data_IF_977358689266
#
_entry.id   IF_977358689266
#
_cell.length_a   1.000
_cell.length_b   1.000
_cell.length_c   1.000
_cell.angle_alpha   90.00
_cell.angle_beta   90.00
_cell.angle_gamma   90.00
#
_symmetry.space_group_name_H-M   'P 1'
#
loop_
_entity.id
_entity.type
_entity.pdbx_description
1 polymer ?
#
# COMPACT_ATOMS: atom_id res chain seq x y z
N UNK A 1 19.64 20.89 -0.43
CA UNK A 1 18.96 20.04 0.28
C UNK A 1 18.39 19.03 -1.25
N UNK A 2 18.94 18.55 -1.88
CA UNK A 2 18.77 18.60 -3.23
C UNK A 2 18.18 16.85 -3.34
N UNK A 3 17.00 16.79 -3.74
CA UNK A 3 16.32 15.63 -3.58
C UNK A 3 16.23 15.18 -5.04
N UNK A 4 17.15 14.29 -5.48
CA UNK A 4 17.08 13.73 -6.87
C UNK A 4 15.87 12.80 -6.89
N UNK A 5 15.31 12.54 -7.85
CA UNK A 5 13.94 11.74 -8.22
C UNK A 5 13.42 11.05 -9.22
N UNK A 6 12.98 9.69 -8.66
CA UNK A 6 12.72 8.95 -9.72
C UNK A 6 11.22 8.58 -9.87
N UNK A 7 10.30 8.56 -10.45
CA UNK A 7 9.02 8.56 -10.57
C UNK A 7 8.78 6.87 -10.32
N UNK A 8 8.35 6.72 -9.72
CA UNK A 8 7.87 5.13 -9.38
C UNK A 8 6.68 4.47 -10.84
N UNK A 9 7.08 3.19 -11.18
CA UNK A 9 6.23 3.10 -12.34
C UNK A 9 5.14 1.50 -11.84
N UNK A 10 5.36 1.59 -10.60
CA UNK A 10 4.54 0.87 -9.83
C UNK A 10 3.51 0.73 -8.48
N UNK A 11 2.35 1.97 -8.91
CA UNK A 11 1.80 2.60 -8.37
C UNK A 11 0.42 1.89 -8.39
N UNK A 12 -0.59 1.20 -7.66
CA UNK A 12 -1.25 0.63 -7.97
C UNK A 12 -2.92 1.16 -6.83
N UNK A 13 -3.50 1.39 -8.39
CA UNK A 13 -5.13 2.14 -7.34
C UNK A 13 -6.13 0.99 -7.48
N UNK A 14 -6.93 0.77 -6.27
CA UNK A 14 -7.59 0.35 -5.81
C UNK A 14 -9.17 1.22 -5.16
N UNK A 15 -9.85 0.51 -5.76
CA UNK A 15 -11.33 1.34 -5.40
C UNK A 15 -12.30 0.53 -4.88
N UNK A 16 -13.08 0.92 -3.87
CA UNK A 16 -13.79 0.55 -2.51
C UNK A 16 -15.17 1.32 -2.20
N UNK A 17 -15.84 0.01 -2.23
CA UNK A 17 -17.42 1.00 -1.88
C UNK A 17 -17.86 0.07 -0.44
N UNK A 18 -18.23 0.94 0.28
CA UNK A 18 -18.23 0.17 1.94
C UNK A 18 -20.08 0.31 2.25
N UNK A 19 -20.43 0.10 2.81
CA UNK A 19 -21.83 0.21 3.98
C UNK A 19 -22.02 0.95 5.04
N UNK A 20 -20.76 2.04 4.78
CA UNK A 20 -20.81 2.95 5.65
C UNK A 20 -21.38 4.14 5.38
N UNK A 21 -22.15 4.73 5.66
CA UNK A 21 -23.05 5.99 5.12
C UNK A 21 -22.35 7.48 5.77
N UNK A 22 -21.29 7.30 6.82
CA UNK A 22 -20.85 8.55 7.44
C UNK A 22 -19.03 8.64 7.35
N UNK A 23 -18.89 9.71 6.98
CA UNK A 23 -17.68 9.56 6.40
C UNK A 23 -16.60 10.35 7.61
N UNK A 24 -17.30 9.98 9.04
CA UNK A 24 -16.29 10.59 10.06
C UNK A 24 -16.17 9.15 10.73
N UNK A 25 -17.45 8.15 10.50
CA UNK A 25 -16.92 6.65 10.82
C UNK A 25 -16.10 6.20 10.38
N UNK A 26 -16.12 6.31 8.83
CA UNK A 26 -15.30 5.37 8.23
C UNK A 26 -13.49 6.29 7.87
N UNK A 27 -13.64 7.65 8.33
CA UNK A 27 -11.92 7.79 8.46
C UNK A 27 -11.83 7.33 9.77
N UNK A 28 -12.32 7.27 10.78
CA UNK A 28 -11.96 6.79 11.76
C UNK A 28 -11.86 5.19 12.11
N UNK A 29 -12.06 4.48 11.76
CA UNK A 29 -11.89 3.08 10.93
C UNK A 29 -11.12 2.89 10.00
N UNK A 30 -10.44 3.93 8.94
CA UNK A 30 -9.29 3.99 8.36
C UNK A 30 -8.29 4.25 9.26
N UNK A 31 -8.83 5.41 9.94
CA UNK A 31 -7.21 5.88 10.75
C UNK A 31 -6.57 4.58 11.46
N UNK A 32 -8.00 4.09 12.28
CA UNK A 32 -7.60 2.76 13.06
C UNK A 32 -7.42 1.59 12.51
N UNK A 33 -7.40 1.44 11.25
CA UNK A 33 -7.07 0.18 10.82
C UNK A 33 -5.64 0.58 10.07
N UNK A 34 -5.20 1.98 9.82
CA UNK A 34 -3.78 1.84 9.32
C UNK A 34 -2.39 1.89 10.45
N UNK A 35 -3.39 2.64 11.76
CA UNK A 35 -2.30 2.42 12.68
C UNK A 35 -2.08 1.32 13.32
N UNK A 36 -2.84 0.30 12.90
CA UNK A 36 -2.52 -1.07 12.83
C UNK A 36 -1.15 -1.67 12.09
N UNK A 37 -1.36 -1.08 10.49
CA UNK A 37 -0.92 -1.16 9.85
C UNK A 37 0.72 -0.67 9.49
N UNK A 38 1.87 -0.98 10.08
CA UNK A 38 2.91 -0.11 9.57
C UNK A 38 3.56 0.03 8.38
N UNK A 39 2.99 -0.52 7.39
CA UNK A 39 3.40 -0.69 6.23
C UNK A 39 2.55 0.58 5.25
N UNK A 40 1.05 0.94 5.85
CA UNK A 40 0.61 2.38 5.59
C UNK A 40 1.60 3.64 6.18
N UNK A 41 2.48 2.92 6.86
CA UNK A 41 2.97 4.66 7.57
C UNK A 41 4.87 4.16 6.64
N UNK A 42 4.64 3.47 5.89
CA UNK A 42 6.23 3.55 4.89
C UNK A 42 6.25 4.72 4.79
N UNK A 43 7.31 5.32 4.40
CA UNK A 43 7.85 6.58 3.91
C UNK A 43 8.80 5.80 2.70
N UNK A 44 9.49 6.38 1.78
CA UNK A 44 10.79 6.08 1.08
C UNK A 44 11.87 7.25 1.33
N UNK A 45 13.01 7.12 1.61
CA UNK A 45 13.92 7.91 2.04
C UNK A 45 14.82 7.45 1.38
N UNK A 46 15.66 8.68 0.67
CA UNK A 46 16.92 8.81 -0.58
C UNK A 46 17.89 9.51 0.24
N UNK A 47 18.64 8.61 1.00
CA UNK A 47 20.26 9.40 1.64
C UNK A 47 21.30 9.58 0.38
N UNK A 48 21.73 10.70 0.72
CA UNK A 48 22.45 11.40 -0.63
C UNK A 48 23.73 9.90 -0.43
N UNK A 49 23.72 9.59 -1.89
CA UNK A 49 24.82 8.72 -2.04
C UNK A 49 24.87 7.12 -1.18
N UNK A 50 23.37 6.83 -1.16
CA UNK A 50 23.29 5.71 -0.12
C UNK A 50 22.38 4.84 -1.10
N UNK A 51 22.05 3.74 -0.30
CA UNK A 51 20.90 2.75 -1.43
C UNK A 51 19.07 3.47 -0.56
N UNK A 52 18.18 3.42 -1.29
CA UNK A 52 17.07 4.19 -0.82
C UNK A 52 16.47 2.95 0.25
N UNK A 53 15.92 3.63 1.28
CA UNK A 53 15.47 2.90 2.35
C UNK A 53 13.94 3.24 2.39
N UNK A 54 12.87 2.35 3.42
CA UNK A 54 12.02 2.16 3.66
C UNK A 54 11.76 2.06 4.97
N UNK A 55 11.09 3.00 5.44
CA UNK A 55 11.12 3.50 6.89
C UNK A 55 9.62 3.27 7.45
N UNK A 56 9.17 2.64 8.53
CA UNK A 56 7.81 2.89 9.30
C UNK A 56 7.52 3.82 10.13
N UNK A 57 6.61 4.88 9.48
CA UNK A 57 6.61 6.43 10.70
C UNK A 57 5.57 5.43 11.82
N UNK A 58 5.83 6.47 12.93
CA UNK A 58 5.07 6.23 14.00
C UNK A 58 3.46 6.43 13.71
N UNK A 59 2.67 6.77 13.91
CA UNK A 59 1.18 6.65 13.74
C UNK A 59 0.70 8.40 14.05
N UNK A 60 0.46 9.48 13.47
CA UNK A 60 0.58 10.67 14.06
C UNK A 60 -0.72 11.23 13.06
N UNK A 61 -1.26 12.44 13.52
CA UNK A 61 -2.62 12.76 12.69
C UNK A 61 -1.76 13.57 11.79
N UNK A 62 -0.71 14.18 12.21
CA UNK A 62 -0.08 15.04 10.73
C UNK A 62 0.33 13.90 9.41
N UNK A 63 0.47 12.82 9.87
CA UNK A 63 0.85 11.62 8.98
C UNK A 63 -0.20 11.36 8.18
N UNK A 64 -1.27 11.49 8.86
CA UNK A 64 -2.64 10.70 8.48
C UNK A 64 -2.98 12.05 7.72
N UNK A 65 -3.48 13.39 8.04
CA UNK A 65 -3.88 14.56 7.48
C UNK A 65 -2.90 14.55 5.80
N UNK A 66 -1.98 14.18 5.76
CA UNK A 66 -1.21 14.05 4.33
C UNK A 66 -1.46 12.87 3.67
N UNK A 67 -1.98 12.07 4.32
CA UNK A 67 -2.38 10.49 3.37
C UNK A 67 -3.93 10.32 3.32
N UNK A 68 -4.30 10.64 3.71
CA UNK A 68 -5.68 11.04 3.28
C UNK A 68 -6.65 12.27 2.70
N UNK A 69 -7.21 12.00 1.90
CA UNK A 69 -8.36 13.72 1.65
C UNK A 69 -9.38 13.12 1.38
N UNK A 70 -10.42 13.60 1.99
CA UNK A 70 -11.86 14.27 1.52
C UNK A 70 -11.92 14.44 0.09
N UNK A 71 -12.98 14.18 -0.77
CA UNK A 71 -13.58 14.40 -2.15
C UNK A 71 -14.77 15.14 -2.20
N UNK A 72 -14.81 15.88 -3.41
CA UNK A 72 -16.59 15.91 -3.26
C UNK A 72 -17.33 14.22 -3.95
N UNK A 73 -18.42 14.57 -3.60
CA UNK A 73 -19.56 13.28 -3.77
C UNK A 73 -19.75 13.09 -4.98
N UNK A 74 -19.62 11.75 -5.97
CA UNK A 74 -19.32 11.30 -7.04
C UNK A 74 -20.85 10.54 -7.02
N UNK A 75 -21.01 10.71 -8.63
CA UNK A 75 -22.51 10.24 -8.78
C UNK A 75 -22.56 9.01 -8.38
N UNK A 76 -21.60 8.09 -8.77
CA UNK A 76 -21.64 6.15 -8.78
C UNK A 76 -20.30 5.84 -8.25
N UNK A 77 -20.18 4.14 -8.74
CA UNK A 77 -19.00 3.74 -8.90
C UNK A 77 -17.74 3.64 -9.70
N UNK A 78 -18.83 4.04 -11.04
CA UNK A 78 -17.09 4.46 -11.73
C UNK A 78 -16.71 5.36 -11.98
N UNK A 79 -17.38 6.68 -11.21
CA UNK A 79 -16.96 8.03 -11.56
C UNK A 79 -15.73 8.08 -10.41
N UNK A 80 -16.20 6.81 -9.24
CA UNK A 80 -15.13 6.63 -8.29
C UNK A 80 -13.60 6.10 -8.51
N UNK A 81 -13.73 5.30 -9.65
CA UNK A 81 -12.63 4.45 -10.29
C UNK A 81 -12.07 5.96 -11.24
N UNK A 82 -12.99 6.83 -11.51
CA UNK A 82 -11.84 8.27 -12.06
C UNK A 82 -11.15 8.96 -11.30
N UNK A 83 -11.46 9.02 -9.86
CA UNK A 83 -10.71 10.11 -9.48
C UNK A 83 -9.53 9.87 -9.52
N UNK A 84 -8.62 11.18 -9.77
CA UNK A 84 -7.06 10.87 -10.35
C UNK A 84 -7.03 10.05 -11.73
N UNK A 85 -7.58 9.62 -12.71
CA UNK A 85 -7.34 8.62 -13.78
C UNK A 85 -6.83 7.61 -13.59
N UNK A 86 -5.30 7.78 -14.51
CA UNK A 86 -4.61 6.74 -14.41
C UNK A 86 -3.75 6.17 -13.09
N UNK A 87 -3.28 5.38 -13.10
CA UNK A 87 -2.45 5.47 -11.92
C UNK A 87 -1.05 6.27 -11.97
N UNK A 88 -0.81 6.38 -13.02
CA UNK A 88 0.46 7.35 -13.49
C UNK A 88 0.03 8.87 -13.09
N UNK A 89 -1.03 9.34 -13.80
CA UNK A 89 -1.43 10.49 -13.29
C UNK A 89 -1.87 10.76 -11.94
N UNK A 90 -2.38 9.64 -10.76
CA UNK A 90 -2.29 9.88 -9.65
C UNK A 90 -1.03 9.97 -8.83
N UNK A 91 0.20 9.26 -9.55
CA UNK A 91 1.20 8.89 -9.40
C UNK A 91 2.07 10.50 -9.39
N UNK A 92 2.02 11.46 -9.98
CA UNK A 92 2.25 12.92 -10.21
C UNK A 92 1.87 13.82 -9.73
N UNK A 93 0.68 13.51 -9.03
CA UNK A 93 0.19 14.47 -8.05
C UNK A 93 0.29 13.89 -6.58
N UNK A 94 1.35 13.21 -5.79
CA UNK A 94 1.35 12.86 -4.67
C UNK A 94 2.86 13.35 -4.09
N UNK A 95 2.63 13.78 -3.04
CA UNK A 95 3.72 13.83 -2.20
C UNK A 95 5.22 12.76 -2.31
N UNK A 96 5.86 12.83 -3.37
CA UNK A 96 7.18 11.77 -3.60
C UNK A 96 7.62 10.65 -2.50
N UNK A 97 7.26 11.19 -1.26
CA UNK A 97 8.07 10.55 0.03
C UNK A 97 7.09 9.18 0.40
N UNK A 98 5.84 9.89 0.31
CA UNK A 98 4.27 8.58 0.85
C UNK A 98 4.29 7.71 0.02
N UNK A 99 4.57 6.22 0.57
CA UNK A 99 4.22 4.88 -0.13
C UNK A 99 2.53 4.99 -0.15
N UNK A 100 1.19 5.43 0.26
CA UNK A 100 -0.23 5.56 0.24
C UNK A 100 -0.96 6.71 -0.07
N UNK A 101 -1.76 6.52 -0.40
CA UNK A 101 -2.72 7.71 -0.07
C UNK A 101 -3.90 7.20 -0.41
N UNK A 102 -5.21 7.96 0.58
CA UNK A 102 -6.23 7.31 0.41
C UNK A 102 -7.16 8.75 -0.26
N UNK A 103 -8.23 8.58 -1.08
CA UNK A 103 -9.02 9.03 -0.82
C UNK A 103 -10.62 9.05 -0.73
N UNK A 104 -11.30 9.73 0.22
CA UNK A 104 -12.55 9.21 0.66
C UNK A 104 -13.97 10.32 -0.08
N UNK A 105 -15.01 9.32 -0.49
CA UNK A 105 -15.89 10.27 -1.09
C UNK A 105 -17.09 9.33 -0.43
N UNK A 106 -18.42 10.38 -0.78
CA UNK A 106 -19.73 9.89 -1.23
C UNK A 106 -20.50 9.03 -2.50
N UNK A 107 -20.62 8.42 -2.28
CA UNK A 107 -21.13 7.66 -3.80
C UNK A 107 -22.79 7.93 -3.75
N UNK A 108 -23.04 9.27 -4.80
CA UNK A 108 -24.71 9.21 -4.41
C UNK A 108 -25.45 8.65 -5.12
N UNK A 109 -25.12 7.43 -5.64
CA UNK A 109 -26.12 6.20 -6.39
C UNK A 109 -26.45 5.53 -4.80
N UNK A 110 -25.38 5.02 -3.84
CA UNK A 110 -25.84 4.51 -3.31
C UNK A 110 -25.95 4.74 -1.65
N UNK A 111 -25.59 5.95 -1.58
CA UNK A 111 -25.85 6.95 -0.13
C UNK A 111 -24.61 6.20 0.83
N UNK A 112 -23.59 5.47 0.72
CA UNK A 112 -22.53 5.07 1.17
C UNK A 112 -21.05 5.84 0.74
N UNK A 113 -20.19 5.77 1.86
CA UNK A 113 -18.84 6.28 1.28
C UNK A 113 -18.43 5.17 0.33
N UNK A 114 -17.23 5.56 -0.33
CA UNK A 114 -16.26 4.79 -0.97
C UNK A 114 -15.37 5.29 -0.85
N UNK A 115 -13.52 4.83 -0.87
CA UNK A 115 -12.30 4.89 -1.25
C UNK A 115 -11.93 4.71 -2.11
N UNK A 116 -10.70 5.51 -2.20
CA UNK A 116 -9.71 5.04 -3.55
C UNK A 116 -8.52 4.83 -2.84
N UNK A 117 -8.24 3.98 -2.58
CA UNK A 117 -6.15 3.48 -2.34
C UNK A 117 -5.63 3.29 -3.26
N UNK A 118 -4.00 4.42 -3.09
CA UNK A 118 -3.32 4.69 -4.03
C UNK A 118 -2.08 3.75 -3.75
N UNK A 119 -1.21 2.92 -4.15
CA UNK A 119 -0.61 2.49 -2.67
C UNK A 119 1.03 1.76 -3.42
N UNK A 120 2.21 2.29 -3.83
CA UNK A 120 2.90 1.98 -3.97
C UNK A 120 3.10 0.39 -3.68
N UNK A 121 3.78 -0.62 -4.45
CA UNK A 121 3.70 -2.30 -4.60
C UNK A 121 4.90 -2.76 -3.78
N UNK A 122 6.16 -1.49 -3.55
CA UNK A 122 7.05 -2.42 -2.76
C UNK A 122 6.60 -2.08 -1.10
N UNK A 123 5.22 -2.01 -0.51
CA UNK A 123 4.49 -1.90 0.62
C UNK A 123 3.59 -3.07 0.73
N UNK A 124 2.61 -3.31 -0.08
CA UNK A 124 1.65 -4.58 -0.56
C UNK A 124 1.87 -4.79 -1.87
N UNK A 125 1.69 -5.95 -1.34
CA UNK A 125 1.01 -7.06 -2.24
C UNK A 125 -0.44 -7.23 -2.97
N UNK A 126 -1.13 -7.99 -4.00
CA UNK A 126 -2.31 -8.09 -4.08
C UNK A 126 -3.18 -8.96 -2.95
N UNK A 127 -2.13 -9.96 -2.07
CA UNK A 127 -3.44 -10.58 -1.39
C UNK A 127 -3.30 -9.44 -0.18
N UNK A 128 -2.70 -8.74 0.71
CA UNK A 128 -2.78 -7.71 1.66
C UNK A 128 -4.02 -6.62 1.07
N UNK A 129 -3.72 -6.38 -0.32
CA UNK A 129 -4.25 -5.49 -0.53
C UNK A 129 -6.24 -5.72 -0.34
N UNK A 130 -6.16 -6.65 -0.37
CA UNK A 130 -7.82 -7.42 -0.54
C UNK A 130 -8.22 -7.35 1.39
N UNK A 131 -7.38 -7.69 2.32
CA UNK A 131 -7.65 -7.68 3.49
C UNK A 131 -7.93 -6.13 4.25
N UNK A 132 -7.69 -4.92 3.18
CA UNK A 132 -8.05 -3.47 3.37
C UNK A 132 -9.56 -3.25 3.88
N UNK A 133 -10.77 -3.45 2.67
CA UNK A 133 -11.48 -3.58 3.18
C UNK A 133 -12.26 -4.17 4.28
N UNK A 134 -12.15 -5.44 4.18
CA UNK A 134 -12.13 -6.63 5.56
C UNK A 134 -12.28 -5.85 6.63
N UNK A 135 -10.84 -5.61 6.49
CA UNK A 135 -10.75 -4.57 8.12
C UNK A 135 -11.26 -3.48 8.97
N UNK A 136 -11.55 -2.70 7.37
CA UNK A 136 -12.01 -1.45 8.04
C UNK A 136 -13.73 -1.84 8.18
N UNK A 137 -14.16 -2.62 7.56
CA UNK A 137 -15.83 -2.91 7.87
C UNK A 137 -15.51 -3.78 9.56
N UNK A 138 -14.94 -4.38 9.82
CA UNK A 138 -14.73 -5.19 11.11
C UNK A 138 -14.36 -4.19 12.12
N UNK A 139 -13.28 -3.53 11.71
CA UNK A 139 -13.22 -2.40 12.72
C UNK A 139 -15.03 -1.42 12.42
N UNK A 140 -15.11 -1.14 12.14
CA UNK A 140 -16.41 0.11 11.95
C UNK A 140 -17.42 -0.56 12.62
N UNK A 141 -17.50 -2.27 12.85
CA UNK A 141 -18.37 -2.90 13.56
C UNK A 141 -17.77 -3.25 15.16
N UNK A 142 -16.76 -2.64 15.57
CA UNK A 142 -16.10 -2.84 16.88
C UNK A 142 -15.09 -3.98 17.23
N UNK A 143 -14.55 -4.67 16.21
CA UNK A 143 -13.75 -6.00 16.06
C UNK A 143 -12.58 -5.23 15.59
N UNK A 144 -11.45 -5.62 16.34
CA UNK A 144 -9.83 -5.27 16.15
C UNK A 144 -8.97 -6.51 16.10
N UNK A 145 -9.07 -7.05 15.28
CA UNK A 145 -8.13 -8.66 15.04
C UNK A 145 -6.80 -8.20 14.78
N UNK A 146 -5.90 -9.21 15.48
CA UNK A 146 -4.52 -8.82 16.17
C UNK A 146 -3.92 -9.34 15.10
N UNK A 147 -2.65 -8.87 14.52
CA UNK A 147 -1.99 -9.03 13.48
C UNK A 147 -0.07 -9.81 13.90
N UNK A 148 0.27 -10.43 13.37
CA UNK A 148 1.72 -10.58 13.43
C UNK A 148 2.58 -9.55 12.40
N UNK A 149 3.20 -8.72 13.56
CA UNK A 149 3.89 -8.21 13.22
C UNK A 149 4.73 -8.47 11.75
N UNK A 150 4.74 -7.09 10.90
CA UNK A 150 5.87 -7.74 9.80
C UNK A 150 7.08 -7.88 10.20
N UNK A 151 7.63 -7.56 11.15
CA UNK A 151 8.92 -7.40 12.03
C UNK A 151 9.63 -8.93 12.05
N UNK A 152 8.40 -9.65 12.53
CA UNK A 152 8.31 -11.00 12.42
C UNK A 152 8.99 -11.50 11.64
N UNK A 153 8.08 -11.52 10.78
CA UNK A 153 8.45 -12.05 9.04
C UNK A 153 9.65 -11.57 8.68
N UNK A 154 9.95 -10.63 9.41
CA UNK A 154 11.56 -10.46 8.30
C UNK A 154 12.39 -10.91 8.85
N UNK A 155 12.27 -10.69 10.43
CA UNK A 155 13.46 -11.29 11.47
C UNK A 155 13.62 -13.23 10.97
N UNK A 156 12.27 -13.66 10.79
CA UNK A 156 12.26 -15.02 10.00
C UNK A 156 13.08 -15.05 8.86
N UNK A 157 13.03 -14.10 7.85
CA UNK A 157 13.44 -13.90 6.60
C UNK A 157 14.78 -14.54 6.61
N UNK A 158 15.01 -13.02 7.51
CA UNK A 158 16.95 -13.02 7.54
C UNK A 158 17.17 -13.85 8.15
N UNK A 159 16.67 -14.63 8.91
CA UNK A 159 17.33 -15.55 9.84
C UNK A 159 17.21 -17.12 8.92
N UNK A 160 16.29 -17.26 8.20
CA UNK A 160 16.51 -17.96 7.22
C UNK A 160 17.17 -18.14 5.95
N UNK A 161 17.70 -16.95 5.47
CA UNK A 161 18.60 -16.61 4.24
C UNK A 161 19.83 -17.26 4.24
N UNK A 162 20.42 -17.58 5.65
CA UNK A 162 21.68 -18.18 5.61
C UNK A 162 21.24 -19.73 6.10
N UNK A 163 19.95 -19.89 6.55
CA UNK A 163 19.57 -21.81 6.68
C UNK A 163 20.47 -22.74 4.90
N UNK A 164 20.34 -24.09 5.53
CA UNK A 164 20.14 -24.90 5.05
C UNK A 164 19.12 -25.10 3.81
N UNK A 165 17.89 -25.24 4.53
CA UNK A 165 16.79 -25.07 3.10
C UNK A 165 17.26 -23.54 2.12
N UNK A 166 17.39 -23.00 2.37
CA UNK A 166 17.82 -21.53 1.37
C UNK A 166 19.13 -21.76 0.64
N UNK A 167 20.04 -22.69 1.12
CA UNK A 167 20.57 -23.21 0.18
C UNK A 167 20.73 -23.99 -0.86
N UNK A 168 20.22 -25.19 -0.09
CA UNK A 168 19.24 -26.17 -1.18
C UNK A 168 18.35 -25.38 -2.32
N UNK A 169 17.79 -24.85 -2.35
CA UNK A 169 17.01 -23.95 -2.75
C UNK A 169 17.90 -23.27 -3.94
N UNK A 170 18.32 -22.20 -3.30
CA UNK A 170 19.31 -21.78 -4.57
C UNK A 170 20.26 -22.65 -5.27
N UNK A 171 21.36 -23.78 -4.63
CA UNK A 171 21.90 -24.86 -5.67
C UNK A 171 20.49 -25.20 -6.49
N UNK A 172 19.64 -25.65 -6.38
CA UNK A 172 18.07 -26.28 -7.37
C UNK A 172 18.48 -25.01 -8.09
N UNK A 173 17.92 -23.62 -8.24
CA UNK A 173 17.44 -22.81 -9.20
C UNK A 173 18.91 -22.68 -10.04
N UNK A 174 20.31 -22.29 -9.15
CA UNK A 174 21.66 -22.76 -10.52
C UNK A 174 21.32 -23.46 -11.28
N UNK A 175 21.23 -24.66 -11.07
CA UNK A 175 21.10 -26.03 -11.96
C UNK A 175 20.10 -25.88 -12.77
N UNK A 176 18.79 -25.58 -12.76
CA UNK A 176 18.05 -25.57 -13.31
C UNK A 176 18.05 -24.30 -14.27
N UNK A 177 18.49 -23.45 -14.38
CA UNK A 177 18.90 -21.94 -14.55
C UNK A 177 19.97 -21.85 -15.58
N UNK A 178 20.96 -22.99 -15.39
CA UNK A 178 22.15 -22.68 -15.87
C UNK A 178 21.54 -23.53 -17.36
N UNK A 179 22.19 -22.43 -18.36
CA UNK A 179 21.81 -22.15 -19.95
C UNK A 179 21.12 -21.06 -20.04
N UNK A 180 20.10 -20.56 -19.21
CA UNK A 180 19.04 -19.84 -19.78
C UNK A 180 19.98 -18.51 -20.60
N UNK A 181 20.90 -17.88 -20.72
CA UNK A 181 21.33 -16.91 -20.49
C UNK A 181 22.20 -17.10 -22.39
N UNK A 182 22.19 -18.41 -22.84
CA UNK A 182 22.97 -18.80 -24.10
C UNK A 182 22.24 -19.27 -24.75
N UNK A 183 21.12 -18.90 -24.66
CA UNK A 183 19.49 -19.30 -25.68
C UNK A 183 19.70 -18.08 -26.82
N UNK A 184 19.92 -18.53 -27.65
CA UNK A 184 19.85 -17.12 -28.34
C UNK A 184 18.43 -17.45 -29.72
N UNK A 185 17.55 -16.05 -29.50
CA UNK A 185 16.32 -16.07 -29.84
C UNK A 185 16.70 -16.16 -31.64
N UNK A 186 16.18 -17.77 -32.17
CA UNK A 186 16.20 -17.71 -33.97
C UNK A 186 14.82 -17.16 -33.85
#
# INVERSE_FOLDING_TARGET
MSIFMKTYPDLHKLVYVTSTPEASQMLQSLKTSLESWPNFRSIAIEPSGSRPLVANLRPSQHYFDRAISIHDEVSDEQALMNIHGTANHAASQFPRNLMFRIVITKVAKTKTMGFVLMVDHAIIDAHHSLLVPRRVSLIAKGSVQSRVPYRTFADIHQAHSTSMPARKAAEFHVKRLQGIGEMHYV
#
